data_IF_128719146458
#
_entry.id   IF_128719146458
#
_cell.length_a   1.000
_cell.length_b   1.000
_cell.length_c   1.000
_cell.angle_alpha   90.00
_cell.angle_beta   90.00
_cell.angle_gamma   90.00
#
_symmetry.space_group_name_H-M   'P 1'
#
loop_
_entity.id
_entity.type
_entity.pdbx_description
1 polymer ?
#
# COMPACT_ATOMS: atom_id res chain seq x y z
N UNK A 1 -16.05 -23.57 -14.23
CA UNK A 1 -16.17 -22.91 -15.26
C UNK A 1 -15.82 -21.79 -15.03
N UNK A 2 -14.34 -21.21 -14.88
CA UNK A 2 -14.24 -20.10 -15.52
C UNK A 2 -13.14 -19.80 -16.65
N UNK A 3 -13.80 -19.55 -17.13
CA UNK A 3 -13.31 -19.12 -18.80
C UNK A 3 -14.04 -17.77 -19.09
N UNK A 4 -13.02 -17.04 -17.81
CA UNK A 4 -12.66 -15.18 -18.90
C UNK A 4 -10.97 -14.84 -18.69
N UNK A 5 -10.49 -15.26 -19.66
CA UNK A 5 -9.56 -14.16 -19.86
C UNK A 5 -8.73 -13.00 -19.34
N UNK A 6 -9.09 -12.98 -18.10
CA UNK A 6 -8.50 -11.58 -17.50
C UNK A 6 -7.23 -10.96 -17.55
N UNK A 7 -7.12 -9.82 -18.70
CA UNK A 7 -6.09 -9.42 -18.48
C UNK A 7 -5.98 -7.98 -17.99
N UNK A 8 -4.67 -8.30 -17.31
CA UNK A 8 -3.81 -7.46 -16.40
C UNK A 8 -3.32 -6.25 -16.44
N UNK A 9 -4.14 -4.92 -16.84
CA UNK A 9 -3.36 -3.97 -17.26
C UNK A 9 -2.68 -2.99 -16.33
N UNK A 10 -1.75 -2.84 -15.94
CA UNK A 10 -1.04 -1.82 -15.00
C UNK A 10 -1.39 -0.14 -15.51
N UNK A 11 -1.88 0.72 -14.55
CA UNK A 11 -1.91 2.10 -15.02
C UNK A 11 -1.53 2.60 -13.78
N UNK A 12 -1.21 3.83 -14.38
CA UNK A 12 -0.47 4.47 -13.65
C UNK A 12 -1.46 5.94 -13.31
N UNK A 13 -2.22 5.59 -12.57
CA UNK A 13 -3.00 6.96 -12.14
C UNK A 13 -2.92 8.31 -11.81
N UNK A 14 -1.69 7.65 -10.50
CA UNK A 14 -1.46 9.73 -10.12
C UNK A 14 0.04 9.65 -10.15
N UNK A 15 0.83 10.27 -9.28
CA UNK A 15 1.92 10.64 -8.68
C UNK A 15 1.58 11.63 -8.25
N UNK A 16 2.14 11.87 -6.54
CA UNK A 16 1.84 13.34 -6.40
C UNK A 16 3.37 13.58 -4.86
N UNK A 17 3.62 14.40 -4.76
CA UNK A 17 4.21 14.68 -3.72
C UNK A 17 3.72 15.50 -2.78
N UNK A 18 3.75 15.14 -1.86
CA UNK A 18 3.07 15.76 -0.54
C UNK A 18 3.90 16.54 0.33
N UNK A 19 3.21 18.38 0.29
CA UNK A 19 4.36 19.27 0.79
C UNK A 19 3.91 19.37 1.99
N UNK A 20 2.85 18.90 2.41
CA UNK A 20 1.78 19.15 4.32
C UNK A 20 2.20 18.07 4.63
N UNK A 21 1.99 17.87 6.11
CA UNK A 21 2.23 16.97 7.02
C UNK A 21 1.24 15.90 6.61
N UNK A 22 2.09 14.51 6.10
CA UNK A 22 1.55 13.08 6.05
C UNK A 22 0.28 12.62 6.56
N UNK A 23 -0.77 13.62 7.12
CA UNK A 23 -1.70 12.74 8.16
C UNK A 23 -2.53 12.00 7.49
N UNK A 24 -2.85 10.89 8.04
CA UNK A 24 -4.01 10.21 7.11
C UNK A 24 -5.05 10.62 6.80
N UNK A 25 -5.98 11.41 7.33
CA UNK A 25 -7.28 12.64 6.54
C UNK A 25 -6.48 13.24 4.98
N UNK A 26 -5.39 13.77 5.40
CA UNK A 26 -5.18 14.00 4.26
C UNK A 26 -4.33 13.29 2.93
N UNK A 27 -3.73 11.93 3.24
CA UNK A 27 -3.53 11.51 2.61
C UNK A 27 -4.73 10.41 1.76
N UNK A 28 -6.05 10.12 2.66
CA UNK A 28 -7.19 9.65 2.38
C UNK A 28 -7.97 10.83 1.36
N UNK A 29 -8.14 11.95 1.50
CA UNK A 29 -8.49 13.06 0.67
C UNK A 29 -8.34 13.15 -0.32
N UNK A 30 -6.92 12.99 -0.53
CA UNK A 30 -6.60 13.01 -2.35
C UNK A 30 -6.43 11.84 -2.26
N UNK A 31 -6.47 10.44 -2.20
CA UNK A 31 -6.69 9.51 -2.81
C UNK A 31 -8.75 8.97 -3.42
N UNK A 32 -9.24 10.15 -2.41
CA UNK A 32 -10.62 10.38 -2.72
C UNK A 32 -10.63 11.34 -3.76
N UNK A 33 -10.30 12.88 -3.95
CA UNK A 33 -10.25 13.59 -5.04
C UNK A 33 -9.88 12.51 -6.44
N UNK A 34 -8.30 11.95 -6.34
CA UNK A 34 -8.50 11.56 -7.53
C UNK A 34 -8.98 10.10 -8.23
N UNK A 35 -9.75 9.43 -7.04
CA UNK A 35 -10.47 8.27 -7.74
C UNK A 35 -11.85 8.60 -7.68
N UNK A 36 -12.64 9.56 -7.17
CA UNK A 36 -14.15 9.90 -7.72
C UNK A 36 -14.19 11.41 -8.36
N UNK A 37 -13.17 12.44 -8.58
CA UNK A 37 -13.42 13.44 -8.92
C UNK A 37 -12.48 13.51 -10.29
N UNK A 38 -11.22 12.87 -10.68
CA UNK A 38 -10.89 12.92 -11.45
C UNK A 38 -10.66 11.50 -12.47
N UNK A 39 -10.77 10.49 -11.84
CA UNK A 39 -10.85 9.13 -12.29
C UNK A 39 -11.97 8.76 -12.32
N UNK A 40 -13.11 9.40 -11.65
CA UNK A 40 -14.44 8.73 -11.75
C UNK A 40 -14.61 7.21 -11.72
N UNK A 41 -13.62 6.53 -10.76
CA UNK A 41 -13.49 5.19 -10.22
C UNK A 41 -14.76 4.90 -9.37
N UNK A 42 -15.91 3.96 -9.27
CA UNK A 42 -16.69 3.90 -8.68
C UNK A 42 -16.17 3.32 -7.69
N UNK A 43 -17.12 3.23 -6.28
CA UNK A 43 -16.92 2.00 -4.96
C UNK A 43 -16.34 0.56 -5.80
N UNK A 44 -17.64 0.91 -6.00
CA UNK A 44 -18.14 -0.98 -6.53
C UNK A 44 -16.53 -1.48 -7.11
N UNK A 45 -15.88 -0.41 -8.07
CA UNK A 45 -15.11 -0.57 -9.21
C UNK A 45 -13.43 -0.89 -7.86
N UNK A 46 -13.71 -0.36 -6.70
CA UNK A 46 -12.66 -0.78 -6.02
C UNK A 46 -12.31 -1.88 -5.15
N UNK A 47 -11.85 -2.81 -5.75
CA UNK A 47 -12.00 -4.17 -5.25
C UNK A 47 -10.98 -4.91 -4.05
N UNK A 48 -9.19 -4.09 -3.75
CA UNK A 48 -8.98 -3.46 -2.46
C UNK A 48 -7.42 -2.66 -2.84
N UNK A 49 -6.88 -2.81 -2.03
CA UNK A 49 -5.52 -1.98 -2.14
C UNK A 49 -4.46 -2.83 -1.39
N UNK A 50 -3.54 -2.33 -1.55
CA UNK A 50 -1.85 -3.07 -1.46
C UNK A 50 -1.14 -1.60 -0.81
N UNK A 51 -0.80 -1.75 0.42
CA UNK A 51 0.04 -0.37 0.69
C UNK A 51 1.25 -0.85 1.60
N UNK A 52 2.16 -0.67 1.84
CA UNK A 52 3.50 -0.77 3.10
C UNK A 52 2.51 -0.69 4.66
N UNK A 53 2.78 -0.85 5.67
CA UNK A 53 2.23 -0.38 7.39
C UNK A 53 2.72 0.32 7.50
N UNK A 54 2.56 1.80 6.81
CA UNK A 54 2.98 2.94 7.85
C UNK A 54 1.42 3.30 8.32
N UNK A 55 1.76 4.01 9.81
CA UNK A 55 0.55 4.02 10.44
C UNK A 55 -0.23 5.16 9.63
N UNK A 56 -0.35 6.00 8.65
CA UNK A 56 -0.91 7.51 8.37
C UNK A 56 -1.47 6.41 7.13
N UNK A 57 -0.78 5.46 6.09
CA UNK A 57 -1.07 4.68 5.18
C UNK A 57 -2.38 3.64 5.70
N UNK A 58 -2.02 2.96 6.91
CA UNK A 58 -3.31 2.09 7.10
C UNK A 58 -4.28 2.57 7.53
N UNK A 59 -4.02 3.37 8.29
CA UNK A 59 -5.37 4.57 8.95
C UNK A 59 -6.17 5.03 7.54
N UNK A 60 -5.54 5.76 6.83
CA UNK A 60 -6.01 6.43 5.66
C UNK A 60 -7.01 5.22 4.94
N UNK A 61 -6.51 3.98 4.36
CA UNK A 61 -7.33 3.14 3.94
C UNK A 61 -7.91 2.11 4.72
N UNK A 62 -8.41 2.55 5.64
CA UNK A 62 -9.01 1.59 6.82
C UNK A 62 -10.55 1.70 6.74
N UNK A 63 -11.10 3.01 5.75
CA UNK A 63 -12.30 3.57 6.00
C UNK A 63 -13.21 3.37 4.89
N UNK A 64 -13.02 2.04 4.44
CA UNK A 64 -14.26 1.19 3.54
C UNK A 64 -14.06 2.11 2.04
N UNK A 65 -12.91 2.95 1.76
CA UNK A 65 -12.46 3.37 0.17
C UNK A 65 -12.19 2.37 -0.29
N UNK A 66 -12.17 1.09 -0.41
CA UNK A 66 -11.71 0.28 -1.02
C UNK A 66 -12.34 -1.09 -0.14
N UNK A 67 -12.12 -2.36 -0.90
CA UNK A 67 -12.48 -3.50 -0.71
C UNK A 67 -11.41 -4.06 0.45
N UNK A 68 -10.58 -5.30 0.51
CA UNK A 68 -9.55 -5.91 1.24
C UNK A 68 -8.17 -4.89 1.24
N UNK A 69 -7.83 -4.68 2.61
CA UNK A 69 -6.41 -4.25 2.31
C UNK A 69 -5.47 -5.41 2.70
N UNK A 70 -4.28 -5.22 1.75
CA UNK A 70 -3.66 -6.25 1.82
C UNK A 70 -1.94 -5.58 1.84
N UNK A 71 -1.16 -5.84 2.97
CA UNK A 71 0.37 -5.45 3.30
C UNK A 71 1.29 -5.84 1.86
N UNK A 72 1.61 -4.89 1.88
CA UNK A 72 3.04 -5.00 0.65
C UNK A 72 4.01 -6.22 1.18
N UNK A 73 4.16 -6.92 0.29
CA UNK A 73 5.47 -8.23 0.36
C UNK A 73 6.13 -7.77 0.54
N UNK A 74 7.12 -6.54 0.05
CA UNK A 74 8.46 -6.10 -0.50
C UNK A 74 8.34 -5.46 1.07
N UNK A 75 7.64 -4.50 1.59
CA UNK A 75 7.94 -4.40 2.62
C UNK A 75 7.68 -5.80 4.07
N UNK A 76 6.95 -6.28 3.76
CA UNK A 76 7.22 -7.28 4.97
C UNK A 76 8.24 -8.47 4.88
N UNK A 77 8.74 -8.47 3.04
CA UNK A 77 10.41 -8.74 3.61
C UNK A 77 11.03 -8.29 4.21
N UNK A 78 11.32 -7.07 3.65
CA UNK A 78 12.47 -6.10 3.91
C UNK A 78 12.42 -5.90 5.81
N UNK A 79 11.36 -5.76 6.18
CA UNK A 79 11.14 -6.07 7.73
C UNK A 79 12.19 -7.48 8.19
N UNK A 80 11.41 -8.74 7.59
CA UNK A 80 11.78 -9.97 8.64
C UNK A 80 13.15 -10.01 7.80
N UNK A 81 14.40 -9.44 7.03
CA UNK A 81 15.68 -9.22 6.74
C UNK A 81 16.20 -8.25 7.91
N UNK A 82 15.73 -7.33 8.12
CA UNK A 82 16.42 -6.23 9.09
C UNK A 82 16.49 -6.83 10.39
N UNK A 83 15.19 -7.23 11.06
CA UNK A 83 14.86 -7.96 12.35
C UNK A 83 15.61 -8.91 12.13
N UNK A 84 15.63 -10.06 11.26
CA UNK A 84 16.37 -11.38 11.36
C UNK A 84 17.70 -11.38 11.74
N UNK A 85 18.31 -9.65 10.59
CA UNK A 85 20.01 -9.08 10.79
C UNK A 85 19.91 -8.86 11.93
N UNK A 86 19.49 -8.20 12.62
CA UNK A 86 19.72 -7.89 14.29
C UNK A 86 19.54 -8.67 15.11
N UNK A 87 19.02 -9.86 15.26
CA UNK A 87 19.01 -11.13 15.86
C UNK A 87 20.58 -11.87 15.38
N UNK A 88 21.39 -11.79 14.66
CA UNK A 88 22.36 -12.06 14.14
C UNK A 88 23.52 -11.91 14.83
N UNK A 89 24.16 -12.65 16.06
CA UNK A 89 25.28 -12.64 16.39
C UNK A 89 25.78 -12.97 15.67
N UNK A 90 27.18 -12.04 15.46
CA UNK A 90 28.10 -12.61 14.32
C UNK A 90 29.15 -13.27 15.06
N UNK A 91 29.32 -14.69 14.40
CA UNK A 91 30.44 -15.35 15.12
C UNK A 91 31.49 -15.25 15.80
N UNK A 92 32.16 -15.43 17.19
CA UNK A 92 33.33 -15.11 17.52
C UNK A 92 34.15 -15.23 16.50
N UNK A 93 34.78 -14.30 16.08
CA UNK A 93 36.20 -14.44 15.14
C UNK A 93 36.82 -14.43 16.42
N UNK A 94 37.09 -15.45 16.95
CA UNK A 94 38.64 -15.46 17.80
C UNK A 94 39.82 -15.54 17.24
N UNK A 95 40.67 -14.00 17.37
CA UNK A 95 41.86 -14.20 16.85
C UNK A 95 42.66 -14.73 17.68
#
# INVERSE_FOLDING_TARGET
MFDEEFTVVPLVLSLRQLTERHLAVNIQSFLMFELDEKFQIRPEQRAGITTDCASEMVAATSHGLFGPRHACIAHVWNNVVINGLSLWSPPNVEK
#
